data_IF_649175684546
#
_entry.id   IF_649175684546
#
_cell.length_a   1.000
_cell.length_b   1.000
_cell.length_c   1.000
_cell.angle_alpha   90.00
_cell.angle_beta   90.00
_cell.angle_gamma   90.00
#
_symmetry.space_group_name_H-M   'P 1'
#
loop_
_entity.id
_entity.type
_entity.pdbx_description
1 polymer ?
#
# COMPACT_ATOMS: atom_id res chain seq x y z
N UNK A 1 -44.34 3.02 -50.66
CA UNK A 1 -43.31 2.95 -51.94
C UNK A 1 -42.28 2.35 -51.68
N UNK A 2 -41.79 1.66 -52.46
CA UNK A 2 -40.37 0.80 -52.89
C UNK A 2 -39.25 1.66 -53.27
N UNK A 3 -37.74 1.12 -52.35
CA UNK A 3 -36.88 1.17 -52.88
C UNK A 3 -35.85 1.25 -51.99
N UNK A 4 -34.87 -0.20 -51.83
CA UNK A 4 -34.16 -0.94 -52.51
C UNK A 4 -32.92 -0.34 -53.09
N UNK A 5 -32.06 -0.59 -52.43
CA UNK A 5 -30.18 -0.46 -52.95
C UNK A 5 -29.44 -0.66 -51.91
N UNK A 6 -28.22 -0.79 -51.38
CA UNK A 6 -27.45 -2.07 -51.96
C UNK A 6 -25.74 -2.13 -51.87
N UNK A 7 -25.27 -3.12 -50.84
CA UNK A 7 -23.90 -2.97 -50.44
C UNK A 7 -22.67 -2.15 -51.85
N UNK A 8 -21.33 -1.99 -51.31
CA UNK A 8 -20.62 -2.71 -52.08
C UNK A 8 -19.49 -3.10 -51.29
N UNK A 9 -18.95 -4.09 -50.73
CA UNK A 9 -17.98 -4.95 -50.31
C UNK A 9 -16.55 -4.56 -50.59
N UNK A 10 -16.01 -4.35 -49.43
CA UNK A 10 -13.91 -4.35 -49.53
C UNK A 10 -13.67 -5.31 -49.21
N UNK A 11 -12.59 -6.32 -49.97
CA UNK A 11 -12.14 -7.03 -49.94
C UNK A 11 -10.36 -6.52 -49.91
N UNK A 12 -9.43 -6.33 -48.90
CA UNK A 12 -8.11 -6.53 -48.90
C UNK A 12 -7.50 -7.02 -47.95
N UNK A 13 -7.21 -8.24 -47.82
CA UNK A 13 -5.64 -8.71 -47.94
C UNK A 13 -4.68 -8.97 -46.80
N UNK A 14 -4.70 -9.60 -46.07
CA UNK A 14 -4.01 -10.25 -45.04
C UNK A 14 -2.42 -10.69 -45.95
N UNK A 15 -1.17 -9.85 -44.98
CA UNK A 15 0.06 -10.79 -45.87
C UNK A 15 0.39 -11.86 -44.22
N UNK A 16 0.45 -13.11 -44.93
CA UNK A 16 0.98 -13.91 -44.47
C UNK A 16 2.35 -13.27 -43.87
N UNK A 17 2.74 -13.87 -42.86
CA UNK A 17 4.47 -13.88 -42.34
C UNK A 17 5.21 -14.80 -41.90
N UNK A 18 5.50 -15.56 -42.47
CA UNK A 18 6.03 -17.00 -42.31
C UNK A 18 7.10 -17.94 -40.82
N UNK A 19 6.28 -18.59 -40.23
CA UNK A 19 7.42 -19.68 -39.20
C UNK A 19 8.18 -19.94 -39.90
N UNK A 20 9.25 -19.50 -39.44
CA UNK A 20 10.41 -20.03 -39.07
C UNK A 20 10.74 -20.96 -38.42
N UNK A 21 10.28 -22.42 -38.85
CA UNK A 21 10.87 -23.34 -37.85
C UNK A 21 12.41 -23.49 -37.83
N UNK A 22 13.08 -23.19 -36.14
CA UNK A 22 14.13 -23.75 -36.13
C UNK A 22 13.97 -25.25 -35.45
N UNK A 23 14.31 -26.14 -36.38
CA UNK A 23 15.05 -27.36 -35.79
C UNK A 23 16.17 -27.18 -34.94
N UNK A 24 15.84 -27.53 -33.64
CA UNK A 24 17.61 -28.21 -32.89
C UNK A 24 17.12 -29.55 -32.08
N UNK A 25 18.28 -30.02 -32.97
CA UNK A 25 18.64 -31.91 -32.75
C UNK A 25 18.78 -31.46 -30.90
N UNK A 26 18.52 -32.21 -30.62
CA UNK A 26 19.32 -32.63 -29.49
C UNK A 26 20.44 -32.88 -28.89
N UNK A 27 20.89 -32.83 -27.58
CA UNK A 27 21.88 -33.71 -27.00
C UNK A 27 21.27 -34.50 -25.96
N UNK A 28 20.95 -35.27 -25.29
CA UNK A 28 21.22 -35.95 -23.85
C UNK A 28 22.32 -36.23 -23.93
N UNK A 29 23.20 -35.42 -22.56
CA UNK A 29 23.92 -36.51 -21.64
C UNK A 29 23.65 -35.98 -20.11
N UNK A 30 22.68 -37.62 -19.90
CA UNK A 30 23.26 -38.04 -18.46
C UNK A 30 24.63 -38.49 -18.75
N UNK A 31 25.63 -38.66 -17.62
CA UNK A 31 26.06 -39.35 -16.76
C UNK A 31 25.89 -39.12 -15.00
N UNK A 32 26.17 -40.20 -14.17
CA UNK A 32 25.32 -41.09 -13.32
C UNK A 32 25.69 -40.75 -11.64
N UNK A 33 25.72 -41.75 -10.73
CA UNK A 33 24.40 -42.00 -10.10
C UNK A 33 24.30 -41.75 -8.55
N UNK A 34 23.74 -41.26 -7.29
CA UNK A 34 23.50 -40.61 -6.26
C UNK A 34 24.59 -41.59 -5.92
N UNK A 35 24.57 -41.72 -4.48
CA UNK A 35 25.63 -42.67 -3.49
C UNK A 35 24.31 -42.19 -2.39
N UNK A 36 23.68 -43.77 -1.92
CA UNK A 36 23.75 -43.90 -1.03
C UNK A 36 24.34 -45.12 -0.13
N UNK A 37 24.54 -44.34 1.08
CA UNK A 37 24.88 -44.90 2.50
C UNK A 37 25.04 -43.92 3.78
N UNK A 38 24.05 -44.11 4.65
CA UNK A 38 23.86 -44.57 5.55
C UNK A 38 24.21 -44.00 7.14
N UNK A 39 23.42 -44.12 8.15
CA UNK A 39 23.41 -43.39 9.14
C UNK A 39 24.62 -44.31 10.10
N UNK A 40 24.72 -43.45 11.19
CA UNK A 40 24.76 -43.99 12.17
C UNK A 40 24.14 -43.24 13.62
N UNK A 41 22.90 -43.79 13.93
CA UNK A 41 22.89 -44.21 15.50
C UNK A 41 22.96 -42.96 16.51
N UNK A 42 21.73 -42.28 16.54
CA UNK A 42 20.99 -42.14 18.29
C UNK A 42 22.23 -40.92 19.04
N UNK A 43 21.84 -40.03 19.34
CA UNK A 43 21.81 -39.41 20.79
C UNK A 43 20.40 -39.00 21.32
N UNK A 44 19.90 -39.42 22.34
CA UNK A 44 18.97 -39.38 23.26
C UNK A 44 18.59 -37.90 23.58
N UNK A 45 17.79 -37.20 23.56
CA UNK A 45 16.93 -36.25 24.11
C UNK A 45 15.93 -35.36 23.94
N UNK A 46 14.84 -34.78 24.81
CA UNK A 46 13.44 -35.23 24.99
C UNK A 46 12.65 -34.56 24.41
N UNK A 47 11.61 -34.91 23.94
CA UNK A 47 10.44 -34.28 23.30
C UNK A 47 9.58 -33.22 24.78
N UNK A 48 9.63 -32.53 24.00
CA UNK A 48 9.09 -30.80 25.24
C UNK A 48 7.78 -30.73 24.25
N UNK A 49 6.73 -30.30 25.41
CA UNK A 49 5.08 -30.15 25.52
C UNK A 49 5.43 -28.11 25.16
N UNK A 50 4.09 -27.71 24.76
CA UNK A 50 3.68 -26.83 24.19
C UNK A 50 4.19 -25.18 24.44
N UNK A 51 4.05 -24.60 23.53
CA UNK A 51 4.57 -22.87 24.07
C UNK A 51 3.58 -22.47 24.76
N UNK A 52 4.14 -21.74 25.42
CA UNK A 52 3.24 -20.86 26.81
C UNK A 52 2.94 -19.32 26.75
N UNK A 53 2.05 -18.88 27.06
CA UNK A 53 0.86 -17.63 26.86
C UNK A 53 2.14 -17.21 28.18
N UNK A 54 2.03 -15.70 27.54
CA UNK A 54 2.49 -14.08 28.27
C UNK A 54 2.21 -14.12 29.69
N UNK A 55 1.49 -14.94 30.43
CA UNK A 55 1.05 -14.88 31.63
C UNK A 55 2.26 -15.26 32.88
N UNK A 56 3.41 -16.62 31.92
CA UNK A 56 4.26 -17.40 33.09
C UNK A 56 5.38 -16.14 32.91
N UNK A 57 5.76 -15.41 32.21
CA UNK A 57 6.42 -14.50 31.87
C UNK A 57 6.45 -13.04 33.07
N UNK A 58 5.44 -13.21 33.25
CA UNK A 58 5.05 -11.96 34.84
C UNK A 58 5.00 -12.26 36.27
N UNK A 59 4.97 -13.72 36.06
CA UNK A 59 5.16 -14.49 37.25
C UNK A 59 6.81 -14.76 37.97
N UNK A 60 7.45 -14.93 36.79
CA UNK A 60 9.00 -15.29 36.95
C UNK A 60 9.44 -13.66 37.40
N UNK A 61 9.09 -12.47 36.69
CA UNK A 61 9.41 -11.73 36.84
C UNK A 61 9.33 -10.76 38.55
N UNK A 62 8.27 -11.76 39.03
CA UNK A 62 7.93 -11.48 40.62
C UNK A 62 8.58 -12.26 41.64
N UNK A 63 9.11 -13.61 41.04
CA UNK A 63 10.14 -14.22 41.88
C UNK A 63 11.40 -14.38 41.87
N UNK A 64 11.78 -13.33 41.23
CA UNK A 64 13.23 -13.00 41.09
C UNK A 64 13.35 -11.27 41.78
N UNK A 65 12.95 -11.06 42.55
CA UNK A 65 12.55 -9.76 43.73
C UNK A 65 12.51 -8.67 42.64
N UNK A 66 12.47 -8.76 41.67
CA UNK A 66 12.45 -7.09 40.93
C UNK A 66 11.33 -6.86 40.90
N UNK A 67 10.72 -5.91 41.94
CA UNK A 67 9.79 -5.16 41.71
C UNK A 67 9.97 -3.84 42.82
N UNK A 68 9.62 -2.41 42.26
CA UNK A 68 10.52 -1.79 43.21
C UNK A 68 9.80 -1.21 44.52
N UNK A 69 10.11 -1.57 45.77
CA UNK A 69 10.30 -1.31 46.70
C UNK A 69 10.58 0.41 47.12
N UNK A 70 9.48 1.53 47.13
CA UNK A 70 9.66 2.47 47.55
C UNK A 70 10.24 2.41 48.84
N UNK A 71 11.92 3.10 48.69
CA UNK A 71 12.62 3.87 49.98
C UNK A 71 13.71 4.63 49.14
N UNK A 72 13.93 6.26 49.45
CA UNK A 72 14.19 6.75 49.66
C UNK A 72 15.41 6.94 49.48
N UNK A 73 15.93 7.60 48.08
CA UNK A 73 17.11 8.38 48.02
C UNK A 73 16.83 9.14 46.65
N UNK A 74 17.25 10.20 46.95
CA UNK A 74 16.82 10.99 45.80
C UNK A 74 17.98 11.42 45.29
N UNK A 75 18.23 11.01 43.96
CA UNK A 75 19.41 11.47 42.93
C UNK A 75 18.89 13.43 42.34
N UNK A 76 20.20 14.24 43.32
CA UNK A 76 19.33 15.61 43.11
C UNK A 76 19.90 15.74 41.65
N UNK A 77 18.72 16.53 40.57
CA UNK A 77 18.68 17.19 39.19
C UNK A 77 19.28 16.42 38.25
N UNK A 78 19.04 15.90 37.66
CA UNK A 78 18.45 15.96 36.03
C UNK A 78 17.96 14.63 35.17
N UNK A 79 16.21 15.30 35.97
CA UNK A 79 15.57 14.35 34.68
C UNK A 79 14.37 15.28 34.42
N UNK A 80 14.63 15.41 32.87
CA UNK A 80 13.35 16.58 31.97
C UNK A 80 12.40 15.43 32.10
N UNK A 81 11.60 15.31 32.35
CA UNK A 81 10.47 14.73 31.97
C UNK A 81 9.28 14.60 31.01
N UNK A 82 9.76 16.16 30.26
CA UNK A 82 9.14 16.27 29.07
C UNK A 82 10.03 15.82 27.46
N UNK A 83 9.37 15.35 26.64
CA UNK A 83 10.57 15.19 25.44
C UNK A 83 10.57 16.86 25.35
N UNK A 84 11.95 17.26 25.15
CA UNK A 84 12.11 18.34 24.31
C UNK A 84 11.55 18.55 23.30
N UNK A 85 10.89 19.57 22.88
CA UNK A 85 9.65 19.76 21.29
C UNK A 85 11.38 19.72 20.07
N UNK A 86 11.10 19.21 19.54
CA UNK A 86 11.82 18.70 17.99
C UNK A 86 11.95 20.08 17.64
N UNK A 87 12.93 20.50 16.73
CA UNK A 87 13.26 22.03 16.15
C UNK A 87 12.36 22.06 15.16
N UNK A 88 10.86 21.40 14.81
CA UNK A 88 9.63 21.40 13.93
C UNK A 88 9.03 21.74 14.96
N UNK A 89 8.69 21.12 16.27
CA UNK A 89 7.69 21.72 17.22
C UNK A 89 8.11 22.97 17.89
N UNK A 90 9.42 23.59 18.10
CA UNK A 90 9.53 24.61 18.42
C UNK A 90 9.26 25.95 17.50
N UNK A 91 9.53 25.35 16.17
CA UNK A 91 9.02 26.58 15.31
C UNK A 91 7.72 26.66 14.81
N UNK A 92 6.65 25.46 15.29
CA UNK A 92 5.20 25.75 15.06
C UNK A 92 5.29 26.30 16.52
N UNK A 93 5.31 26.32 17.89
CA UNK A 93 4.72 26.66 18.21
C UNK A 93 5.09 28.46 18.88
N UNK A 94 6.44 28.72 17.90
CA UNK A 94 6.67 30.37 17.67
C UNK A 94 6.32 31.22 17.04
N UNK A 95 4.87 30.03 15.70
CA UNK A 95 4.47 31.26 14.59
C UNK A 95 3.27 31.36 15.57
N UNK A 96 2.81 32.50 15.09
CA UNK A 96 1.55 33.03 15.60
C UNK A 96 0.47 32.19 14.89
N UNK A 97 -0.94 31.77 15.62
CA UNK A 97 -1.48 31.40 14.63
C UNK A 97 -2.27 31.93 14.05
N UNK A 98 -2.26 32.12 12.59
CA UNK A 98 -2.55 33.17 11.77
C UNK A 98 -3.91 32.60 11.55
N UNK A 99 -4.86 33.23 11.87
CA UNK A 99 -6.22 32.67 11.44
C UNK A 99 -6.18 32.82 9.80
N UNK A 100 -6.52 31.77 9.31
CA UNK A 100 -6.63 31.52 7.68
C UNK A 100 -7.25 32.76 6.91
N UNK A 101 -6.11 33.82 5.86
CA UNK A 101 -6.94 34.94 5.01
C UNK A 101 -7.29 33.47 3.66
N UNK A 102 -8.38 32.88 4.20
CA UNK A 102 -8.92 31.80 2.67
C UNK A 102 -9.05 30.46 3.35
N UNK A 103 -9.92 29.75 2.30
CA UNK A 103 -10.27 28.60 2.80
C UNK A 103 -9.42 27.47 2.91
N UNK A 104 -8.18 27.66 2.87
CA UNK A 104 -7.06 26.41 2.82
C UNK A 104 -6.90 26.22 3.97
N UNK A 105 -5.70 25.33 4.26
CA UNK A 105 -5.03 24.58 5.51
C UNK A 105 -3.61 25.49 5.24
N UNK A 106 -3.62 26.41 7.23
CA UNK A 106 -2.16 27.42 7.11
C UNK A 106 -1.16 26.58 6.72
N UNK A 107 -0.33 27.50 6.49
CA UNK A 107 1.10 27.16 5.48
C UNK A 107 1.99 26.98 6.92
N UNK A 108 2.78 26.23 6.80
CA UNK A 108 3.58 25.70 8.02
C UNK A 108 4.61 26.34 7.35
N UNK A 109 5.55 27.58 8.03
CA UNK A 109 6.92 28.61 7.74
C UNK A 109 7.82 27.87 8.62
N UNK A 110 8.10 26.76 7.82
CA UNK A 110 9.71 26.00 8.68
C UNK A 110 10.54 26.73 7.31
N UNK A 111 12.28 26.44 7.71
CA UNK A 111 13.37 26.70 7.52
C UNK A 111 13.80 25.10 6.58
N UNK A 112 14.14 25.52 5.20
CA UNK A 112 14.07 24.36 4.69
C UNK A 112 14.37 22.81 5.08
N UNK A 113 15.68 23.08 5.61
CA UNK A 113 16.31 22.18 6.30
C UNK A 113 15.19 21.85 7.73
N UNK A 114 14.45 22.19 8.17
CA UNK A 114 13.73 21.67 9.18
C UNK A 114 12.43 20.94 8.90
N UNK A 115 12.16 20.64 7.20
CA UNK A 115 10.88 20.26 6.64
C UNK A 115 11.54 18.49 6.37
N UNK A 116 10.89 17.68 7.42
CA UNK A 116 11.17 16.23 6.91
C UNK A 116 11.02 15.65 5.70
N UNK A 117 11.70 14.69 5.50
CA UNK A 117 11.66 13.72 4.31
C UNK A 117 10.61 13.14 3.82
N UNK A 118 10.02 13.87 3.43
CA UNK A 118 8.07 13.30 3.51
C UNK A 118 8.13 11.99 2.78
N UNK A 119 8.77 11.79 1.30
CA UNK A 119 8.64 10.98 0.42
C UNK A 119 9.76 9.75 1.18
N UNK A 120 10.47 9.89 1.35
CA UNK A 120 11.90 8.83 1.92
C UNK A 120 11.31 8.58 3.19
N UNK A 121 10.53 8.90 4.01
CA UNK A 121 9.81 8.71 5.38
C UNK A 121 8.96 7.49 4.68
N UNK A 122 7.88 8.05 3.64
CA UNK A 122 7.25 6.96 3.36
C UNK A 122 8.07 5.81 2.70
N UNK A 123 9.00 5.91 1.94
CA UNK A 123 9.40 4.87 1.15
C UNK A 123 10.43 3.98 2.40
N UNK A 124 10.49 4.55 3.39
CA UNK A 124 11.20 4.33 4.54
C UNK A 124 10.29 2.53 4.99
N UNK A 125 8.76 3.66 5.63
CA UNK A 125 7.58 2.54 5.88
C UNK A 125 8.09 1.55 4.95
N UNK A 126 7.61 1.68 3.40
CA UNK A 126 7.26 0.32 2.69
C UNK A 126 8.10 -0.06 2.49
N UNK A 127 9.66 0.19 2.54
CA UNK A 127 10.66 -1.09 2.72
C UNK A 127 10.46 -2.00 4.06
N UNK A 128 10.26 -1.21 5.34
CA UNK A 128 10.09 -2.07 6.05
C UNK A 128 9.17 -2.78 6.46
N UNK A 129 7.88 -2.26 6.00
CA UNK A 129 6.79 -3.34 6.02
C UNK A 129 7.07 -4.61 4.84
N UNK A 130 7.59 -4.36 3.62
CA UNK A 130 7.87 -5.21 3.03
C UNK A 130 8.77 -6.59 3.28
N UNK A 131 9.74 -5.31 3.89
CA UNK A 131 11.05 -6.59 4.44
C UNK A 131 10.42 -7.72 5.09
N UNK A 132 9.74 -7.04 6.52
CA UNK A 132 9.15 -7.94 7.26
C UNK A 132 8.03 -8.69 6.75
N UNK A 133 7.31 -8.34 6.14
CA UNK A 133 5.96 -8.88 5.15
C UNK A 133 7.15 -10.42 4.65
N UNK A 134 8.13 -10.30 3.81
CA UNK A 134 8.62 -10.87 3.00
C UNK A 134 9.43 -12.13 3.83
N UNK A 135 9.79 -11.89 5.17
CA UNK A 135 10.55 -12.74 6.12
C UNK A 135 9.54 -13.59 6.55
N UNK A 136 8.49 -13.47 6.65
CA UNK A 136 7.78 -14.29 7.22
C UNK A 136 6.76 -15.04 5.91
N UNK A 137 6.88 -14.05 4.79
CA UNK A 137 6.06 -15.29 3.67
C UNK A 137 6.52 -14.39 2.47
N UNK A 138 7.21 -15.47 2.17
CA UNK A 138 8.08 -15.31 1.02
C UNK A 138 7.35 -14.45 -0.35
N UNK A 139 5.97 -15.04 -0.43
CA UNK A 139 5.08 -15.02 -1.79
C UNK A 139 4.35 -13.12 -1.40
N UNK A 140 4.39 -13.10 -0.14
CA UNK A 140 3.56 -12.17 0.61
C UNK A 140 3.49 -10.77 -0.42
N UNK A 141 2.53 -10.32 -1.45
CA UNK A 141 2.24 -9.24 -1.81
C UNK A 141 2.26 -7.79 -2.00
N UNK A 142 2.85 -7.02 -2.11
CA UNK A 142 2.92 -5.55 -2.17
C UNK A 142 2.83 -4.51 -2.70
N UNK A 143 1.38 -4.06 -2.96
CA UNK A 143 0.91 -3.08 -3.52
C UNK A 143 1.10 -2.05 -3.09
N UNK A 144 1.41 -1.18 -3.91
CA UNK A 144 1.11 0.81 -3.25
C UNK A 144 0.04 1.65 -4.15
N UNK A 145 -0.81 1.95 -3.43
CA UNK A 145 -1.96 2.71 -4.28
C UNK A 145 -1.56 4.20 -3.04
N UNK A 146 -1.39 5.24 -4.60
CA UNK A 146 -0.83 6.14 -4.75
C UNK A 146 0.59 6.76 -4.35
N UNK A 147 1.25 5.73 -4.78
CA UNK A 147 2.66 5.91 -4.42
C UNK A 147 3.67 5.92 -6.01
N UNK A 148 2.90 6.40 -7.20
CA UNK A 148 3.62 6.57 -8.16
C UNK A 148 5.07 7.89 -7.89
N UNK A 149 4.29 8.81 -7.06
CA UNK A 149 5.39 9.83 -7.01
C UNK A 149 6.22 9.55 -6.19
N UNK A 150 6.64 8.40 -5.10
CA UNK A 150 7.63 7.33 -4.60
C UNK A 150 8.32 6.96 -5.56
N UNK A 151 7.88 6.33 -6.64
CA UNK A 151 8.89 5.86 -7.78
C UNK A 151 10.25 6.47 -7.94
N UNK A 152 9.71 7.57 -8.13
CA UNK A 152 11.04 8.14 -8.83
C UNK A 152 11.50 9.95 -7.87
N UNK A 153 12.98 10.44 -7.86
CA UNK A 153 13.29 11.19 -7.30
C UNK A 153 12.63 12.39 -7.86
N UNK A 154 11.88 13.14 -6.59
CA UNK A 154 11.64 14.31 -6.98
C UNK A 154 12.62 15.52 -6.78
N UNK A 155 12.34 17.24 -7.43
CA UNK A 155 13.57 18.29 -7.32
C UNK A 155 13.15 18.77 -5.94
N UNK A 156 11.81 18.56 -5.09
CA UNK A 156 11.75 19.10 -3.95
C UNK A 156 12.77 18.22 -2.89
N UNK A 157 12.88 17.17 -3.35
CA UNK A 157 13.95 16.37 -1.96
C UNK A 157 15.41 16.80 -2.31
N UNK A 158 15.42 17.32 -3.20
CA UNK A 158 17.23 17.76 -4.17
C UNK A 158 16.96 18.78 -3.21
N UNK A 159 15.97 20.26 -3.28
CA UNK A 159 16.01 21.18 -2.27
C UNK A 159 16.16 21.10 -0.84
N UNK A 160 15.60 19.76 -0.63
CA UNK A 160 15.57 19.91 1.38
C UNK A 160 17.68 19.45 1.61
N UNK A 161 17.52 18.13 0.63
CA UNK A 161 19.20 18.00 0.64
C UNK A 161 19.90 18.90 0.99
N UNK A 162 19.85 19.84 -0.12
CA UNK A 162 20.72 20.77 -0.29
C UNK A 162 20.63 21.79 0.59
N UNK A 163 19.46 22.14 1.15
CA UNK A 163 19.44 23.53 2.90
C UNK A 163 20.25 22.30 3.99
N UNK A 164 19.40 21.38 3.62
CA UNK A 164 20.48 20.36 5.04
C UNK A 164 21.89 20.72 5.00
N UNK A 165 22.74 20.36 3.73
CA UNK A 165 23.77 20.35 3.73
C UNK A 165 24.50 21.69 3.82
N UNK A 166 24.06 23.06 3.51
CA UNK A 166 24.26 24.20 4.05
C UNK A 166 24.21 24.48 5.39
N UNK A 167 23.53 23.79 6.07
CA UNK A 167 23.02 23.84 7.37
C UNK A 167 24.22 23.27 8.44
N UNK A 168 24.62 22.27 7.79
CA UNK A 168 25.54 21.30 8.16
C UNK A 168 27.04 21.90 7.78
N UNK A 169 27.34 23.14 6.92
CA UNK A 169 28.41 23.71 6.61
C UNK A 169 29.41 22.94 5.41
N UNK A 170 28.12 22.06 5.28
CA UNK A 170 28.81 21.45 3.76
C UNK A 170 28.36 21.69 2.69
N UNK A 171 29.25 21.70 1.17
CA UNK A 171 28.95 21.82 -0.19
C UNK A 171 27.47 20.77 -0.66
N UNK A 172 26.92 21.98 -1.07
CA UNK A 172 25.60 21.24 -1.33
C UNK A 172 25.69 21.18 -2.78
N UNK A 173 24.66 20.19 -3.77
CA UNK A 173 24.35 19.64 -5.03
C UNK A 173 23.53 20.66 -5.63
N UNK A 174 23.55 21.55 -6.94
CA UNK A 174 22.61 21.90 -7.26
C UNK A 174 21.24 21.13 -7.38
N UNK A 175 20.14 21.95 -6.87
CA UNK A 175 18.63 20.96 -6.92
C UNK A 175 18.83 20.57 -8.61
N UNK A 176 18.99 21.61 -8.96
CA UNK A 176 18.50 21.64 -11.11
C UNK A 176 19.42 21.08 -11.94
N UNK A 177 20.67 20.86 -11.24
CA UNK A 177 21.82 20.27 -11.94
C UNK A 177 21.38 18.21 -12.44
N UNK A 178 22.10 17.86 -12.78
CA UNK A 178 22.16 16.09 -13.04
C UNK A 178 22.24 15.54 -11.89
N UNK A 179 23.67 15.89 -11.21
CA UNK A 179 24.02 15.19 -9.60
C UNK A 179 23.06 15.04 -8.70
N UNK A 180 22.28 16.04 -8.69
CA UNK A 180 20.91 16.09 -8.15
C UNK A 180 20.01 14.90 -8.20
N UNK A 181 20.07 13.63 -9.17
CA UNK A 181 19.41 12.60 -9.60
C UNK A 181 17.84 12.90 -9.62
N UNK A 182 17.42 14.26 -9.79
CA UNK A 182 15.96 14.45 -10.00
C UNK A 182 15.38 13.18 -11.31
N UNK A 183 14.46 12.79 -11.30
CA UNK A 183 14.09 11.68 -11.98
C UNK A 183 14.43 10.23 -12.05
N UNK A 184 15.58 10.37 -11.05
CA UNK A 184 16.27 8.98 -10.97
C UNK A 184 14.91 8.16 -10.40
N UNK A 185 15.21 6.47 -10.46
CA UNK A 185 14.19 5.65 -10.05
C UNK A 185 14.71 5.77 -8.61
N UNK A 186 13.80 5.20 -7.34
CA UNK A 186 13.71 5.36 -6.01
C UNK A 186 13.87 3.50 -6.91
N UNK A 187 15.14 2.68 -6.46
CA UNK A 187 15.29 1.14 -6.60
C UNK A 187 15.29 0.85 -5.20
N UNK A 188 15.06 1.38 -4.15
CA UNK A 188 14.87 1.07 -2.81
C UNK A 188 13.27 0.39 -2.70
N UNK A 189 12.33 1.95 -3.00
CA UNK A 189 10.96 1.51 -3.04
C UNK A 189 10.61 0.56 -4.25
N UNK A 190 10.69 0.87 -5.73
CA UNK A 190 10.64 -0.23 -7.14
C UNK A 190 10.66 -1.69 -6.28
N UNK A 191 12.08 -2.06 -5.46
CA UNK A 191 12.13 -3.22 -4.94
C UNK A 191 11.63 -3.38 -4.23
N UNK A 192 10.72 -3.12 -3.53
CA UNK A 192 9.94 -3.08 -2.03
C UNK A 192 8.44 -3.65 -2.43
N UNK A 193 8.42 -3.04 -3.77
CA UNK A 193 6.55 -3.52 -4.77
C UNK A 193 6.31 -4.18 -5.56
N UNK A 194 5.40 -5.04 -5.31
CA UNK A 194 5.23 -5.56 -6.90
C UNK A 194 4.08 -5.13 -7.74
N UNK A 195 3.73 -4.13 -6.98
CA UNK A 195 2.75 -3.42 -8.22
C UNK A 195 2.22 -1.83 -7.19
N UNK A 196 1.73 -1.29 -8.50
CA UNK A 196 1.20 0.05 -8.25
C UNK A 196 -0.51 0.56 -8.51
N UNK A 197 -0.89 0.90 -7.28
CA UNK A 197 -2.46 0.92 -7.41
C UNK A 197 -2.50 2.31 -7.71
N UNK A 198 -2.90 2.74 -9.14
CA UNK A 198 -3.60 4.46 -9.70
C UNK A 198 -5.42 4.47 -9.01
N UNK A 199 -5.73 5.78 -9.09
CA UNK A 199 -6.83 6.55 -8.45
C UNK A 199 -7.19 7.13 -10.11
N UNK A 200 -8.43 6.95 -10.65
CA UNK A 200 -8.96 7.39 -11.78
C UNK A 200 -7.99 7.76 -12.79
N UNK A 201 -6.77 6.76 -13.43
CA UNK A 201 -6.15 7.29 -14.60
C UNK A 201 -7.28 7.34 -15.90
N UNK A 202 -7.86 6.52 -16.06
CA UNK A 202 -8.69 6.62 -17.17
C UNK A 202 -10.13 7.64 -16.89
N UNK A 203 -10.79 7.92 -16.06
CA UNK A 203 -11.82 8.56 -15.69
C UNK A 203 -11.95 9.09 -14.65
N UNK A 204 -11.24 9.74 -14.15
CA UNK A 204 -10.82 10.69 -13.21
C UNK A 204 -9.91 12.12 -13.80
N UNK A 205 -9.08 12.90 -12.73
CA UNK A 205 -8.90 14.08 -13.31
C UNK A 205 -8.02 14.68 -11.85
N UNK A 206 -6.92 15.28 -12.13
CA UNK A 206 -5.74 14.35 -13.16
C UNK A 206 -4.97 13.11 -13.00
N UNK A 207 -5.32 12.31 -14.24
CA UNK A 207 -4.56 11.19 -14.86
C UNK A 207 -3.01 11.36 -14.35
N UNK A 208 -2.37 10.66 -14.16
CA UNK A 208 -0.78 10.56 -14.56
C UNK A 208 -0.66 10.53 -15.94
N UNK A 209 0.63 11.80 -16.22
CA UNK A 209 0.71 11.71 -17.09
C UNK A 209 1.31 10.42 -18.35
N UNK A 210 0.99 10.58 -19.48
CA UNK A 210 1.19 9.40 -20.54
C UNK A 210 3.32 9.54 -20.03
N UNK A 211 3.97 10.19 -20.16
CA UNK A 211 5.37 9.44 -20.08
C UNK A 211 5.80 9.17 -18.78
N UNK A 212 5.31 9.62 -17.72
CA UNK A 212 5.57 9.13 -16.06
C UNK A 212 4.87 7.84 -16.33
N UNK A 213 3.24 7.12 -16.93
CA UNK A 213 2.93 6.14 -17.19
C UNK A 213 3.67 4.90 -18.03
N UNK A 214 4.62 5.44 -18.84
CA UNK A 214 5.68 5.01 -19.70
C UNK A 214 6.38 4.58 -18.92
N UNK A 215 7.12 5.21 -18.17
CA UNK A 215 8.31 5.14 -17.35
C UNK A 215 7.91 3.88 -16.07
N UNK A 216 6.16 4.09 -15.29
CA UNK A 216 6.28 2.90 -14.73
C UNK A 216 5.68 1.11 -15.62
N UNK A 217 5.42 1.29 -16.72
CA UNK A 217 5.22 0.38 -17.70
C UNK A 217 6.29 -0.40 -17.72
N UNK A 218 7.36 -0.07 -17.76
CA UNK A 218 8.49 -0.71 -18.18
C UNK A 218 9.27 -0.92 -16.96
N UNK A 219 8.68 -0.71 -15.34
CA UNK A 219 8.76 -1.65 -14.57
C UNK A 219 8.16 -2.88 -14.16
N UNK A 220 9.15 -4.06 -13.65
CA UNK A 220 8.70 -5.43 -13.64
C UNK A 220 7.57 -5.28 -12.19
N UNK A 221 6.22 -4.46 -12.40
CA UNK A 221 5.41 -4.24 -11.71
C UNK A 221 4.02 -4.44 -12.14
N UNK A 222 2.93 -4.95 -11.69
CA UNK A 222 1.72 -4.72 -11.27
C UNK A 222 1.10 -3.69 -11.55
N UNK A 223 0.28 -2.91 -12.41
CA UNK A 223 -0.62 -1.45 -12.31
C UNK A 223 -1.76 -1.90 -12.37
N UNK A 224 -2.54 -1.33 -11.62
CA UNK A 224 -3.80 -1.59 -11.44
C UNK A 224 -4.75 -0.31 -11.14
N UNK A 225 -5.63 0.46 -12.16
CA UNK A 225 -6.00 1.48 -11.50
C UNK A 225 -7.43 0.81 -11.45
N UNK A 226 -7.95 1.92 -9.65
CA UNK A 226 -9.21 2.04 -9.48
C UNK A 226 -10.08 3.48 -9.72
N UNK A 227 -10.99 2.90 -10.42
CA UNK A 227 -11.88 4.47 -12.01
C UNK A 227 -13.27 4.56 -10.80
N UNK A 228 -13.81 5.45 -11.13
CA UNK A 228 -14.93 5.93 -10.91
C UNK A 228 -15.55 6.13 -12.28
N UNK A 229 -16.15 5.92 -13.15
CA UNK A 229 -17.03 6.28 -14.06
C UNK A 229 -18.10 6.58 -14.52
N UNK A 230 -18.71 7.86 -14.73
CA UNK A 230 -20.12 8.46 -15.23
C UNK A 230 -20.91 7.42 -15.53
N UNK A 231 -20.89 7.34 -16.54
CA UNK A 231 -21.73 5.93 -17.73
C UNK A 231 -21.17 5.49 -18.54
N UNK A 232 -22.04 4.28 -19.00
CA UNK A 232 -21.63 3.33 -19.74
C UNK A 232 -20.08 3.31 -20.55
N UNK A 233 -20.84 4.53 -21.44
CA UNK A 233 -19.43 4.69 -22.62
C UNK A 233 -18.17 5.02 -22.13
N UNK A 234 -18.07 5.72 -20.95
CA UNK A 234 -16.61 6.05 -20.05
C UNK A 234 -16.69 4.58 -20.04
N UNK A 235 -17.39 4.08 -19.39
CA UNK A 235 -16.49 2.30 -18.90
C UNK A 235 -15.58 1.82 -20.32
N UNK A 236 -16.56 1.95 -21.38
CA UNK A 236 -16.08 0.39 -22.36
C UNK A 236 -14.86 1.59 -22.85
N UNK A 237 -15.06 2.78 -22.63
CA UNK A 237 -13.70 3.74 -23.12
C UNK A 237 -12.41 3.63 -22.53
N UNK A 238 -12.20 3.40 -21.18
CA UNK A 238 -11.82 3.26 -19.86
C UNK A 238 -11.21 1.74 -20.17
N UNK A 239 -12.29 0.68 -19.93
CA UNK A 239 -11.44 -0.60 -20.76
C UNK A 239 -10.80 -0.67 -21.85
N UNK A 240 -11.07 0.10 -22.40
CA UNK A 240 -10.57 0.16 -24.02
C UNK A 240 -8.72 0.59 -23.81
N UNK A 241 -8.71 2.07 -23.28
CA UNK A 241 -7.62 2.61 -22.76
C UNK A 241 -6.23 1.74 -21.80
N UNK A 242 -7.33 1.10 -21.29
CA UNK A 242 -6.59 0.37 -19.92
C UNK A 242 -5.69 -0.60 -20.55
N UNK A 243 -6.56 -1.74 -21.79
CA UNK A 243 -6.21 -2.61 -22.39
C UNK A 243 -4.70 -2.15 -23.03
N UNK A 244 -5.24 -1.26 -23.97
CA UNK A 244 -3.93 -0.71 -24.62
C UNK A 244 -2.75 -0.53 -24.09
N UNK A 245 -2.72 0.32 -22.55
CA UNK A 245 -1.61 0.77 -21.80
C UNK A 245 -1.46 -0.58 -20.54
N UNK A 246 -1.79 -1.59 -20.90
CA UNK A 246 -1.09 -2.96 -20.30
C UNK A 246 -1.95 -2.80 -18.76
N UNK A 247 -2.63 -1.91 -18.39
CA UNK A 247 -3.13 -1.49 -16.63
C UNK A 247 -4.34 -2.42 -16.58
N UNK A 248 -4.44 -3.69 -15.50
CA UNK A 248 -5.82 -4.30 -14.93
C UNK A 248 -6.69 -2.41 -14.36
N UNK A 249 -7.64 -2.84 -14.47
CA UNK A 249 -8.57 -1.54 -14.30
C UNK A 249 -9.84 -2.07 -13.28
N UNK A 250 -9.95 -2.00 -12.23
CA UNK A 250 -11.57 -2.19 -11.67
C UNK A 250 -11.73 -0.70 -12.43
N UNK A 251 -13.43 -0.74 -12.43
CA UNK A 251 -14.55 0.73 -12.78
C UNK A 251 -15.54 0.46 -12.10
N UNK A 252 -15.79 1.39 -10.91
CA UNK A 252 -16.84 1.49 -10.01
C UNK A 252 -17.86 2.53 -11.16
N UNK A 253 -18.83 2.58 -10.58
CA UNK A 253 -19.96 3.52 -11.51
C UNK A 253 -21.21 3.33 -9.86
N UNK A 254 -20.49 3.23 -8.97
CA UNK A 254 -21.76 3.62 -8.09
C UNK A 254 -22.21 5.74 -8.04
N UNK A 255 -22.64 6.08 -8.33
CA UNK A 255 -23.18 7.33 -7.84
C UNK A 255 -21.73 8.59 -6.98
N UNK A 256 -21.25 7.67 -6.10
CA UNK A 256 -20.35 8.38 -5.09
C UNK A 256 -19.18 7.46 -5.16
N UNK A 257 -18.60 6.98 -6.25
CA UNK A 257 -17.26 5.80 -6.03
C UNK A 257 -16.78 5.79 -4.73
N UNK A 258 -18.13 4.57 -4.40
CA UNK A 258 -17.79 4.37 -2.28
C UNK A 258 -17.24 3.62 -2.59
N UNK A 259 -17.18 1.90 -3.49
CA UNK A 259 -16.43 1.02 -3.61
C UNK A 259 -16.87 0.48 -2.44
N UNK A 260 -18.14 0.63 -2.39
CA UNK A 260 -19.23 -0.36 -1.14
C UNK A 260 -19.89 -1.26 -1.97
N UNK A 261 -20.06 -1.79 -3.62
CA UNK A 261 -21.18 -2.61 -4.35
C UNK A 261 -19.86 -3.96 -4.30
N UNK A 262 -20.37 -4.83 -4.40
CA UNK A 262 -20.24 -6.16 -5.33
C UNK A 262 -20.91 -6.05 -6.63
N UNK A 263 -20.32 -6.30 -8.24
CA UNK A 263 -20.70 -6.18 -9.47
C UNK A 263 -21.19 -7.65 -9.61
N UNK A 264 -22.87 -7.60 -10.00
CA UNK A 264 -23.30 -9.03 -10.64
C UNK A 264 -22.54 -9.14 -12.34
N UNK A 265 -22.57 -10.34 -12.12
CA UNK A 265 -22.02 -10.85 -13.90
C UNK A 265 -20.73 -11.43 -13.76
N UNK A 266 -20.20 -11.33 -14.97
CA UNK A 266 -18.82 -11.87 -15.02
C UNK A 266 -17.83 -10.60 -14.95
N UNK A 267 -16.38 -10.38 -14.50
CA UNK A 267 -16.04 -9.78 -14.82
C UNK A 267 -15.10 -9.55 -16.30
N UNK A 268 -15.12 -8.50 -16.79
CA UNK A 268 -13.68 -7.92 -17.87
C UNK A 268 -12.49 -8.94 -17.50
N UNK A 269 -12.17 -9.95 -18.62
CA UNK A 269 -10.51 -10.60 -18.06
C UNK A 269 -11.17 -11.88 -17.88
N UNK A 270 -12.00 -12.37 -17.59
CA UNK A 270 -12.80 -13.41 -16.43
C UNK A 270 -11.66 -14.84 -17.02
N UNK A 271 -11.19 -15.48 -16.13
CA UNK A 271 -10.24 -16.68 -16.45
C UNK A 271 -10.36 -17.63 -15.39
N UNK A 272 -10.00 -19.00 -15.88
CA UNK A 272 -9.82 -20.14 -14.56
C UNK A 272 -8.35 -20.60 -14.18
N UNK A 273 -7.52 -19.38 -14.37
CA UNK A 273 -6.24 -19.37 -14.17
C UNK A 273 -5.91 -19.50 -13.26
N UNK A 274 -5.36 -20.30 -12.13
CA UNK A 274 -4.70 -20.00 -10.76
C UNK A 274 -3.90 -18.68 -10.50
N UNK A 275 -3.78 -17.90 -9.45
CA UNK A 275 -3.50 -16.62 -9.81
C UNK A 275 -2.53 -16.29 -8.22
N UNK A 276 -1.44 -16.28 -8.52
CA UNK A 276 -0.37 -16.39 -7.08
C UNK A 276 0.39 -15.16 -6.64
N UNK A 277 0.37 -14.07 -8.06
CA UNK A 277 1.53 -13.06 -8.37
C UNK A 277 0.14 -12.17 -9.18
N UNK A 278 0.30 -10.24 -8.65
CA UNK A 278 -0.52 -10.17 -9.23
C UNK A 278 -0.54 -9.63 -10.46
N UNK A 279 0.69 -9.62 -11.34
CA UNK A 279 1.19 -9.65 -12.53
C UNK A 279 0.22 -10.60 -13.43
N UNK A 280 -0.21 -11.51 -12.68
CA UNK A 280 -1.16 -12.96 -13.56
C UNK A 280 -2.42 -12.32 -13.59
N UNK A 281 -3.16 -11.31 -13.17
CA UNK A 281 -4.18 -10.98 -12.84
C UNK A 281 -4.96 -10.03 -14.17
N UNK A 282 -6.19 -10.66 -14.46
CA UNK A 282 -6.77 -10.23 -15.71
C UNK A 282 -8.15 -8.94 -14.60
N UNK A 283 -8.54 -9.49 -14.10
CA UNK A 283 -9.54 -8.74 -13.56
C UNK A 283 -9.11 -8.60 -11.20
N UNK A 284 -9.52 -6.92 -11.29
CA UNK A 284 -9.71 -6.84 -9.87
C UNK A 284 -11.31 -6.62 -9.84
N UNK A 285 -11.24 -6.68 -8.26
CA UNK A 285 -12.25 -6.31 -7.19
C UNK A 285 -11.45 -5.58 -6.38
N UNK A 286 -11.92 -4.26 -5.95
CA UNK A 286 -11.69 -3.22 -4.48
C UNK A 286 -13.23 -3.14 -3.77
N UNK A 287 -13.07 -3.39 -2.72
CA UNK A 287 -14.48 -3.11 -1.80
C UNK A 287 -13.45 -2.83 -0.45
N UNK A 288 -14.32 -1.43 -0.27
CA UNK A 288 -13.58 -0.48 0.80
C UNK A 288 -14.26 -0.24 1.86
N UNK A 289 -15.93 -0.28 1.68
CA UNK A 289 -17.60 0.00 2.78
C UNK A 289 -18.07 -1.07 2.23
N UNK A 290 -18.31 -1.96 3.50
CA UNK A 290 -19.80 -3.08 3.60
C UNK A 290 -20.42 -3.33 4.40
N UNK A 291 -20.49 -1.61 4.71
CA UNK A 291 -21.90 -1.20 6.13
C UNK A 291 -23.21 -1.69 5.36
N UNK A 292 -23.63 -1.62 3.85
CA UNK A 292 -24.63 -2.27 3.23
C UNK A 292 -24.91 -3.96 3.29
N UNK A 293 -23.72 -4.42 3.49
CA UNK A 293 -24.43 -6.00 3.58
C UNK A 293 -25.05 -5.88 5.03
N UNK A 294 -24.75 -5.71 6.11
CA UNK A 294 -25.41 -6.03 7.25
C UNK A 294 -24.28 -7.08 7.90
N UNK A 295 -24.18 -7.90 7.35
CA UNK A 295 -23.25 -9.43 8.23
C UNK A 295 -22.04 -9.76 7.51
N UNK A 296 -21.07 -10.14 7.85
CA UNK A 296 -20.03 -10.37 7.15
C UNK A 296 -19.86 -11.55 6.65
N UNK A 297 -21.03 -12.33 6.74
CA UNK A 297 -21.04 -13.79 6.29
C UNK A 297 -21.69 -13.24 5.08
N UNK A 298 -22.76 -12.29 5.09
CA UNK A 298 -23.39 -11.90 3.78
C UNK A 298 -22.37 -11.31 2.61
N UNK A 299 -21.50 -10.78 2.93
CA UNK A 299 -20.52 -10.50 2.16
C UNK A 299 -19.54 -10.87 1.31
N UNK A 300 -19.21 -11.77 2.36
CA UNK A 300 -18.15 -13.33 2.14
C UNK A 300 -19.37 -14.10 0.83
N UNK A 301 -20.43 -14.41 1.13
CA UNK A 301 -20.58 -15.03 0.09
C UNK A 301 -21.16 -14.44 -1.04
N UNK A 302 -21.66 -12.65 -1.20
CA UNK A 302 -21.01 -12.16 -1.98
C UNK A 302 -19.89 -11.99 -2.96
N UNK A 303 -18.86 -12.02 -2.43
CA UNK A 303 -17.45 -11.96 -3.11
C UNK A 303 -16.93 -13.71 -3.00
N UNK A 304 -17.25 -14.25 -2.76
CA UNK A 304 -17.14 -15.72 -2.95
C UNK A 304 -18.10 -16.13 -4.47
N UNK A 305 -18.94 -15.24 -4.49
CA UNK A 305 -19.58 -15.56 -6.16
C UNK A 305 -19.42 -14.65 -7.22
N UNK A 306 -18.04 -14.14 -7.53
CA UNK A 306 -17.09 -13.35 -8.44
C UNK A 306 -16.23 -14.41 -8.38
N UNK A 307 -15.37 -14.01 -9.70
CA UNK A 307 -14.21 -14.79 -10.43
C UNK A 307 -13.57 -13.73 -10.67
N UNK A 308 -13.37 -12.64 -10.28
CA UNK A 308 -12.20 -11.79 -10.16
C UNK A 308 -10.59 -12.21 -9.87
N UNK A 309 -9.89 -12.52 -10.07
CA UNK A 309 -8.46 -12.58 -9.86
C UNK A 309 -7.71 -11.94 -8.44
N UNK A 310 -8.13 -11.16 -8.55
CA UNK A 310 -7.89 -10.08 -6.93
C UNK A 310 -8.66 -9.97 -6.78
N UNK A 311 -9.01 -9.58 -5.57
CA UNK A 311 -9.96 -9.25 -4.27
C UNK A 311 -9.17 -8.12 -3.38
N UNK A 312 -8.92 -6.82 -3.73
CA UNK A 312 -8.45 -5.85 -1.81
C UNK A 312 -9.48 -5.79 -1.46
N UNK A 313 -9.77 -5.84 -0.40
CA UNK A 313 -10.60 -5.46 0.76
C UNK A 313 -10.32 -4.38 1.81
N UNK A 314 -10.85 -3.69 2.47
CA UNK A 314 -10.57 -3.37 3.76
C UNK A 314 -10.55 -4.39 4.97
N UNK A 315 -9.83 -5.00 5.71
CA UNK A 315 -9.52 -5.84 6.35
C UNK A 315 -11.06 -5.51 8.30
N UNK A 316 -11.44 -4.54 8.15
CA UNK A 316 -12.47 -4.24 8.75
C UNK A 316 -14.20 -3.37 8.17
N UNK A 317 -14.15 -4.22 7.03
CA UNK A 317 -14.92 -3.86 5.93
C UNK A 317 -16.59 -3.60 6.69
N UNK A 318 -16.77 -3.92 7.96
CA UNK A 318 -18.01 -3.53 8.30
C UNK A 318 -18.16 -3.33 10.27
N UNK A 319 -18.09 -2.37 10.46
CA UNK A 319 -18.60 -1.57 11.90
C UNK A 319 -17.10 -2.18 12.72
N UNK A 320 -15.90 -2.02 12.09
CA UNK A 320 -14.45 -2.09 12.88
C UNK A 320 -14.30 -3.88 13.25
N UNK A 321 -14.73 -4.57 12.64
CA UNK A 321 -14.95 -6.18 13.03
C UNK A 321 -14.11 -6.68 11.58
N UNK A 322 -12.80 -7.19 12.09
CA UNK A 322 -12.15 -7.97 10.89
C UNK A 322 -12.44 -9.25 10.35
N UNK A 323 -11.80 -9.13 8.88
CA UNK A 323 -12.32 -10.48 8.74
C UNK A 323 -11.81 -11.93 9.30
N UNK A 324 -12.12 -12.92 9.53
CA UNK A 324 -11.48 -13.85 10.08
C UNK A 324 -10.38 -14.45 8.95
N UNK A 325 -9.25 -15.37 9.88
CA UNK A 325 -8.08 -16.36 9.11
C UNK A 325 -9.23 -17.41 7.86
N UNK A 326 -10.10 -17.90 8.46
CA UNK A 326 -11.24 -18.49 7.82
C UNK A 326 -11.88 -17.93 6.47
N UNK A 327 -12.42 -16.83 6.71
CA UNK A 327 -13.30 -16.14 5.59
C UNK A 327 -12.46 -15.68 4.84
N UNK A 328 -10.80 -15.12 5.26
CA UNK A 328 -9.90 -15.12 4.40
C UNK A 328 -9.76 -16.20 3.55
N UNK A 329 -9.22 -17.16 4.50
CA UNK A 329 -9.02 -18.52 3.26
C UNK A 329 -10.29 -18.80 2.46
N UNK A 330 -11.61 -18.51 2.67
CA UNK A 330 -12.35 -19.14 1.93
C UNK A 330 -12.63 -18.11 0.65
N UNK A 331 -12.16 -16.53 0.91
CA UNK A 331 -12.25 -15.50 -0.26
C UNK A 331 -10.70 -16.38 -1.34
N UNK A 332 -10.08 -17.24 -1.22
CA UNK A 332 -9.16 -17.35 -1.49
C UNK A 332 -9.36 -18.16 -3.45
N UNK A 333 -10.75 -18.49 -3.38
CA UNK A 333 -11.44 -19.32 -4.41
C UNK A 333 -12.19 -18.27 -5.13
N UNK A 334 -12.01 -18.71 -6.71
CA UNK A 334 -13.21 -18.07 -7.19
C UNK A 334 -14.33 -19.16 -7.13
N UNK A 335 -15.53 -18.64 -7.82
CA UNK A 335 -16.69 -18.75 -7.72
C UNK A 335 -16.45 -20.38 -8.88
N UNK A 336 -15.89 -20.60 -9.67
CA UNK A 336 -15.47 -21.46 -10.27
C UNK A 336 -14.28 -22.17 -9.94
N UNK A 337 -13.48 -21.94 -8.60
CA UNK A 337 -13.03 -23.13 -8.02
C UNK A 337 -11.51 -22.82 -8.33
N UNK A 338 -10.78 -22.39 -9.59
CA UNK A 338 -9.72 -21.63 -9.35
C UNK A 338 -9.43 -20.64 -8.36
N UNK A 339 -7.77 -20.88 -7.97
CA UNK A 339 -7.07 -20.12 -7.10
C UNK A 339 -6.94 -18.40 -7.05
N UNK A 340 -7.55 -17.38 -6.54
CA UNK A 340 -7.24 -15.93 -6.63
C UNK A 340 -6.57 -15.58 -5.65
N UNK A 341 -6.17 -14.07 -5.62
CA UNK A 341 -5.22 -13.42 -4.57
C UNK A 341 -6.61 -12.68 -3.42
N UNK A 342 -6.47 -12.52 -1.96
CA UNK A 342 -6.58 -11.74 -1.16
C UNK A 342 -5.70 -10.67 -1.14
N UNK A 343 -5.83 -9.83 -1.08
CA UNK A 343 -5.31 -8.48 -0.42
C UNK A 343 -5.79 -7.31 0.46
N UNK A 344 -5.68 -7.04 1.57
CA UNK A 344 -5.95 -5.93 2.84
C UNK A 344 -5.35 -4.97 1.90
N UNK A 345 -6.59 -4.23 2.45
CA UNK A 345 -5.91 -2.55 2.44
C UNK A 345 -5.22 -2.54 3.27
N UNK A 346 -4.31 -1.10 3.86
CA UNK A 346 -3.98 -0.87 4.99
C UNK A 346 -3.28 0.58 4.98
N UNK A 347 -3.96 1.23 5.66
CA UNK A 347 -3.24 2.94 5.64
C UNK A 347 -2.12 3.25 6.24
N UNK A 348 -1.02 3.74 5.79
CA UNK A 348 0.28 3.90 6.44
C UNK A 348 0.13 5.68 7.08
N UNK A 349 -0.44 6.25 6.28
CA UNK A 349 -0.61 8.13 6.57
C UNK A 349 -1.90 8.42 7.25
N UNK A 350 -3.04 7.27 7.44
CA UNK A 350 -3.90 8.31 7.74
C UNK A 350 -5.04 6.83 9.23
N UNK A 351 -5.02 7.90 10.20
CA UNK A 351 -5.93 7.21 11.30
C UNK A 351 -7.04 6.95 10.96
N UNK A 352 -7.86 6.16 11.48
CA UNK A 352 -9.03 6.09 11.33
C UNK A 352 -9.84 5.71 12.67
N UNK A 353 -11.10 6.57 12.82
CA UNK A 353 -11.85 6.27 14.14
C UNK A 353 -12.55 5.25 14.54
N UNK A 354 -12.76 4.71 13.53
CA UNK A 354 -13.41 2.96 13.17
C UNK A 354 -12.77 1.93 13.61
N UNK A 355 -11.22 2.40 13.56
CA UNK A 355 -10.43 1.46 14.01
C UNK A 355 -10.08 0.56 15.31
N UNK A 356 -9.74 -1.00 15.31
CA UNK A 356 -9.42 -1.05 17.15
C UNK A 356 -8.29 -0.32 17.73
N UNK A 357 -7.55 0.39 17.10
CA UNK A 357 -6.36 1.01 18.08
C UNK A 357 -6.58 2.04 18.23
N UNK A 358 -8.06 2.67 17.98
CA UNK A 358 -8.41 4.23 17.93
C UNK A 358 -8.32 4.22 19.32
N UNK A 359 -7.76 4.97 20.41
CA UNK A 359 -8.23 5.42 21.65
C UNK A 359 -9.20 6.51 21.90
N UNK A 360 -10.31 6.30 22.31
CA UNK A 360 -11.49 7.48 22.64
C UNK A 360 -11.03 8.67 23.24
N UNK A 361 -9.94 9.05 24.28
CA UNK A 361 -9.62 9.76 24.31
C UNK A 361 -8.25 11.02 23.31
N UNK A 362 -8.31 9.93 22.04
CA UNK A 362 -7.22 10.94 21.21
C UNK A 362 -8.10 12.47 20.57
N UNK A 363 -7.55 13.32 20.42
CA UNK A 363 -7.48 14.66 20.13
C UNK A 363 -6.96 15.16 18.95
N UNK A 364 -7.44 16.08 18.17
CA UNK A 364 -5.57 16.44 17.70
C UNK A 364 -4.68 17.05 18.54
N UNK A 365 -3.74 16.40 17.44
CA UNK A 365 -2.60 16.98 18.31
C UNK A 365 -1.70 16.21 19.67
N UNK A 366 -3.03 15.09 20.03
CA UNK A 366 -3.13 14.10 21.16
C UNK A 366 -3.14 13.12 20.90
N UNK A 367 -2.61 12.06 20.22
CA UNK A 367 -1.29 12.30 20.05
C UNK A 367 -0.88 12.79 19.36
N UNK A 368 0.64 13.31 19.52
CA UNK A 368 1.40 14.38 18.62
C UNK A 368 1.27 14.18 17.33
N UNK A 369 1.39 12.77 16.89
CA UNK A 369 1.37 12.64 15.65
C UNK A 369 -0.06 12.72 14.62
N UNK A 370 -1.35 12.65 15.88
CA UNK A 370 -2.65 12.81 14.90
C UNK A 370 -2.63 14.40 14.68
N UNK A 371 -2.84 14.63 13.35
CA UNK A 371 -2.43 16.13 13.12
C UNK A 371 -3.82 16.96 12.48
N UNK A 372 -4.43 16.38 11.58
CA UNK A 372 -6.18 16.79 10.83
C UNK A 372 -7.05 15.89 10.53
N UNK A 373 -8.03 16.30 10.70
CA UNK A 373 -9.03 16.10 9.61
C UNK A 373 -9.32 15.59 8.54
N UNK A 374 -9.24 14.60 7.60
CA UNK A 374 -9.49 14.53 5.98
C UNK A 374 -10.70 15.32 5.44
N UNK A 375 -11.06 16.40 4.98
CA UNK A 375 -11.82 16.30 4.19
C UNK A 375 -12.69 15.08 3.58
N UNK A 376 -13.62 15.41 3.26
CA UNK A 376 -14.78 13.95 3.02
C UNK A 376 -14.80 12.87 3.00
N UNK A 377 -13.79 12.60 4.07
CA UNK A 377 -13.46 11.42 4.64
C UNK A 377 -13.95 11.50 6.53
N UNK A 378 -15.22 11.54 6.72
CA UNK A 378 -15.52 11.28 8.46
C UNK A 378 -14.67 10.46 8.91
N UNK A 379 -14.69 10.93 9.88
CA UNK A 379 -13.43 9.71 11.08
C UNK A 379 -11.76 9.14 10.75
N UNK A 380 -11.76 9.76 9.35
CA UNK A 380 -10.07 10.00 8.96
C UNK A 380 -9.08 10.94 9.61
N UNK A 381 -7.92 10.42 10.26
CA UNK A 381 -7.31 11.96 9.86
C UNK A 381 -5.59 11.65 10.03
N UNK A 382 -5.41 12.65 9.32
CA UNK A 382 -3.96 13.03 8.62
C UNK A 382 -2.87 12.65 9.88
N UNK A 383 -1.87 11.46 9.69
CA UNK A 383 -1.08 11.54 10.58
C UNK A 383 0.48 12.15 10.46
N UNK A 384 1.36 12.39 11.35
CA UNK A 384 2.64 12.84 11.06
C UNK A 384 3.66 11.06 10.57
N UNK A 385 3.29 10.53 9.69
CA UNK A 385 3.51 9.26 9.82
C UNK A 385 5.10 9.08 9.85
N UNK A 386 5.97 10.14 9.75
CA UNK A 386 7.64 10.07 10.30
C UNK A 386 7.52 9.82 11.62
N UNK A 387 6.97 10.26 12.31
CA UNK A 387 6.60 9.80 14.00
C UNK A 387 6.71 8.45 14.47
N UNK A 388 7.91 8.44 15.27
CA UNK A 388 8.31 7.38 16.06
C UNK A 388 6.96 6.45 16.99
N UNK A 389 5.97 6.86 17.48
CA UNK A 389 4.99 6.18 18.28
C UNK A 389 3.52 5.77 16.85
N UNK A 390 3.67 6.59 15.89
CA UNK A 390 2.83 5.96 14.94
C UNK A 390 3.67 4.87 14.08
N UNK A 391 4.58 5.00 14.02
CA UNK A 391 5.53 3.87 13.23
C UNK A 391 5.16 2.67 14.32
N UNK A 392 5.27 2.58 15.14
CA UNK A 392 5.08 1.42 16.30
C UNK A 392 3.71 1.07 16.19
N UNK A 393 2.54 2.32 15.88
CA UNK A 393 1.05 0.99 16.17
C UNK A 393 0.83 0.82 14.59
N UNK A 394 1.87 1.55 13.56
CA UNK A 394 1.48 0.90 12.23
C UNK A 394 2.49 -0.72 11.96
N UNK A 395 3.16 -0.97 12.71
CA UNK A 395 4.28 -2.35 13.08
C UNK A 395 3.06 -3.14 13.37
N UNK A 396 2.45 -3.13 14.73
CA UNK A 396 1.90 -4.04 15.84
C UNK A 396 -0.08 -3.98 14.68
N UNK A 397 0.35 -3.10 14.30
CA UNK A 397 -1.35 -3.58 12.99
C UNK A 397 -1.17 -4.05 12.12
N UNK A 398 0.05 -4.33 11.17
CA UNK A 398 0.68 -4.99 10.18
C UNK A 398 0.82 -6.85 10.48
N UNK A 399 1.22 -6.71 11.85
CA UNK A 399 1.65 -8.09 12.18
C UNK A 399 0.19 -8.81 12.56
N UNK A 400 -1.17 -8.11 13.05
CA UNK A 400 -2.09 -8.55 13.41
C UNK A 400 -2.59 -8.44 12.28
N UNK A 401 -2.88 -7.79 11.39
CA UNK A 401 -3.29 -8.15 9.69
C UNK A 401 -2.45 -9.28 8.73
N UNK A 402 -1.34 -9.90 9.03
CA UNK A 402 -0.63 -10.43 8.44
C UNK A 402 -0.95 -12.06 8.86
N UNK A 403 -1.82 -12.14 10.51
CA UNK A 403 -2.11 -13.42 11.14
C UNK A 403 -3.58 -13.61 10.12
N UNK A 404 -4.06 -12.68 9.99
CA UNK A 404 -5.43 -12.98 8.56
C UNK A 404 -5.22 -13.76 7.87
N UNK A 405 -4.31 -13.86 7.32
CA UNK A 405 -3.42 -14.96 5.97
C UNK A 405 -4.51 -13.76 4.98
N UNK A 406 -4.00 -13.07 5.05
CA UNK A 406 -4.12 -12.50 3.29
C UNK A 406 -3.27 -13.29 2.23
N UNK A 407 -2.91 -13.32 1.21
CA UNK A 407 -1.94 -12.99 0.16
C UNK A 407 -1.15 -11.91 -0.06
N UNK A 408 -1.47 -10.53 0.90
CA UNK A 408 -0.62 -9.11 0.28
C UNK A 408 -1.69 -8.45 1.20
N UNK A 409 -1.08 -6.89 0.73
CA UNK A 409 -1.54 -6.03 1.17
C UNK A 409 -1.52 -4.79 -0.38
N UNK A 410 -2.49 -3.87 0.19
CA UNK A 410 -2.34 -3.01 -0.51
C UNK A 410 -1.91 -1.86 0.42
N UNK A 411 -0.58 -0.97 0.29
CA UNK A 411 -0.52 0.21 1.19
C UNK A 411 -1.12 1.39 0.82
N UNK A 412 -1.88 1.97 1.63
CA UNK A 412 -2.50 3.12 0.88
C UNK A 412 -2.06 4.19 2.02
N UNK A 413 -2.47 5.65 1.43
CA UNK A 413 -2.10 6.71 2.18
C UNK A 413 -0.98 7.20 1.57
N UNK A 414 0.07 6.92 0.71
CA UNK A 414 0.96 7.29 0.25
C UNK A 414 0.98 8.49 -0.41
N UNK A 415 -0.19 9.17 -1.38
CA UNK A 415 -0.60 9.95 -1.61
C UNK A 415 -0.67 11.39 -0.58
N UNK A 416 -0.93 10.86 0.77
CA UNK A 416 -0.81 11.78 1.85
C UNK A 416 0.36 13.41 1.66
N UNK A 417 1.38 12.52 0.99
CA UNK A 417 2.54 13.18 0.78
C UNK A 417 2.23 14.71 0.10
N UNK A 418 1.66 14.37 -0.69
CA UNK A 418 1.14 15.96 -1.64
C UNK A 418 1.06 16.55 -0.40
N UNK A 419 -0.01 16.62 0.50
CA UNK A 419 -0.71 17.50 1.33
C UNK A 419 0.48 18.01 2.28
N UNK A 420 0.96 17.03 2.85
CA UNK A 420 2.37 17.53 3.65
C UNK A 420 3.15 18.62 2.66
N UNK A 421 3.47 18.47 1.69
CA UNK A 421 3.99 19.09 0.68
C UNK A 421 3.53 20.19 0.82
N UNK A 422 2.59 20.79 0.12
CA UNK A 422 1.47 21.54 -0.46
C UNK A 422 1.79 22.91 1.30
N UNK A 423 1.49 22.29 2.18
CA UNK A 423 1.38 22.81 3.80
C UNK A 423 2.92 23.25 4.17
N UNK A 424 3.97 23.10 3.68
CA UNK A 424 5.31 23.29 3.42
C UNK A 424 6.30 23.67 2.51
N UNK A 425 6.22 24.80 1.69
CA UNK A 425 5.88 25.65 0.96
C UNK A 425 7.71 25.40 0.90
N UNK A 426 8.51 25.26 0.07
CA UNK A 426 9.65 25.12 -0.42
C UNK A 426 9.84 26.44 -1.20
N UNK A 427 10.57 27.29 -1.33
CA UNK A 427 11.02 28.56 -2.21
C UNK A 427 11.96 28.27 -2.96
#
# INVERSE_FOLDING_TARGET
MKANRSYPARRSVWPARALVAALSLGAVMSPPPAARAQDPAASDSPVGPPVMGTQRLMEQLRDLGLAPEQESMEPEGLYDPEPRPTLLEALRAEQPVAEPEGPGEPLLSLPPWAIPAFREELRAIVRELARYARARDPGFAILARGGAPLAVRDRREAVLEAARAVEAGLGAVDPDSPAAGVGEISSGFVGAVDGLVLDGQFCGQPPLDPETLAVLRDLDMALLSVDHCVDAEGVVEAHRLAAEAGVLLLVDTDDHGRLDRVPGGRPMGENADNITDPRQARSALVLEHGGGFGDVSLLVGALRATNHDIIIVNPFVIGGRALTAQQVAELRYKKLGARRMVLATFNVALAREDTYYWQPKWRLGDPRWLSATVRDRPGAYFTEYWDPDWKTHLGEHFVGLMDLGFDGVVLDGLDVVHRWEAITPVE
#
